data_IF_188995458924
#
_entry.id   IF_188995458924
#
_cell.length_a   1.000
_cell.length_b   1.000
_cell.length_c   1.000
_cell.angle_alpha   90.00
_cell.angle_beta   90.00
_cell.angle_gamma   90.00
#
_symmetry.space_group_name_H-M   'P 1'
#
loop_
_entity.id
_entity.type
_entity.pdbx_description
1 polymer ?
#
# COMPACT_ATOMS: atom_id res chain seq x y z
N UNK A 1 8.16 20.59 3.46
CA UNK A 1 8.61 22.02 3.30
C UNK A 1 8.20 21.93 1.42
N UNK A 2 7.84 22.94 1.13
CA UNK A 2 7.06 23.28 -0.24
C UNK A 2 8.79 23.35 -0.95
N UNK A 3 9.00 23.04 -2.05
CA UNK A 3 9.95 23.26 -2.98
C UNK A 3 9.35 24.48 -3.68
N UNK A 4 10.50 25.37 -4.81
CA UNK A 4 10.22 26.14 -5.28
C UNK A 4 9.59 25.76 -6.42
N UNK A 5 9.45 24.89 -6.97
CA UNK A 5 8.46 24.07 -8.41
C UNK A 5 6.57 23.92 -7.86
N UNK A 6 6.97 24.02 -6.44
CA UNK A 6 5.59 23.81 -5.83
C UNK A 6 5.12 22.35 -5.12
N UNK A 7 6.28 21.84 -5.25
CA UNK A 7 6.13 20.12 -4.78
C UNK A 7 6.33 19.71 -3.17
N UNK A 8 5.49 19.40 -2.57
CA UNK A 8 5.76 18.89 -0.88
C UNK A 8 6.50 18.03 -0.72
N UNK A 9 7.85 18.13 -0.26
CA UNK A 9 8.78 17.25 0.24
C UNK A 9 8.99 17.11 1.75
N UNK A 10 9.40 16.02 1.92
CA UNK A 10 9.94 15.85 3.75
C UNK A 10 11.13 16.42 3.68
N UNK A 11 11.61 16.87 5.02
CA UNK A 11 12.65 17.63 5.13
C UNK A 11 13.40 17.12 6.34
N UNK A 12 14.30 16.54 6.55
CA UNK A 12 14.98 16.52 7.74
C UNK A 12 15.87 17.78 8.34
N UNK A 13 15.56 18.02 9.29
CA UNK A 13 16.01 19.38 10.67
C UNK A 13 16.97 18.86 11.42
N UNK A 14 17.88 18.99 11.65
CA UNK A 14 18.60 19.27 13.10
C UNK A 14 18.48 20.16 13.68
N UNK A 15 18.13 20.49 15.54
CA UNK A 15 18.06 21.72 15.66
C UNK A 15 19.33 22.52 15.97
N UNK A 16 20.43 22.18 16.06
CA UNK A 16 22.23 22.44 15.84
C UNK A 16 22.51 23.14 14.32
N UNK A 17 22.24 22.26 13.57
CA UNK A 17 22.63 21.87 12.12
C UNK A 17 22.00 22.45 10.83
N UNK A 18 20.87 22.83 11.33
CA UNK A 18 19.79 23.08 10.50
C UNK A 18 19.57 21.73 9.25
N UNK A 19 19.26 21.86 8.28
CA UNK A 19 18.54 21.39 7.15
C UNK A 19 19.53 20.06 7.11
N UNK A 20 19.69 19.20 7.18
CA UNK A 20 20.35 17.96 6.49
C UNK A 20 20.39 18.24 4.89
N UNK A 21 21.10 18.42 4.53
CA UNK A 21 21.36 18.77 2.85
C UNK A 21 21.09 17.78 2.15
N UNK A 22 21.78 16.55 2.61
CA UNK A 22 22.42 15.18 1.75
C UNK A 22 21.09 14.46 1.64
N UNK A 23 20.31 14.42 2.76
CA UNK A 23 19.09 13.75 3.21
C UNK A 23 17.82 14.61 2.27
N UNK A 24 18.06 16.07 2.40
CA UNK A 24 17.04 16.58 1.64
C UNK A 24 17.30 16.73 0.19
N UNK A 25 18.41 16.49 -0.47
CA UNK A 25 18.60 15.87 -2.26
C UNK A 25 18.08 14.60 -2.75
N UNK A 26 18.62 13.91 -1.47
CA UNK A 26 17.46 12.08 -1.58
C UNK A 26 16.21 12.42 -1.56
N UNK A 27 15.66 13.07 -0.52
CA UNK A 27 13.93 13.08 -0.15
C UNK A 27 13.45 13.70 -1.43
N UNK A 28 13.95 15.16 -2.56
CA UNK A 28 13.04 15.50 -2.89
C UNK A 28 12.99 14.18 -4.41
N UNK A 29 14.10 13.68 -4.22
CA UNK A 29 13.97 12.30 -5.45
C UNK A 29 12.56 11.60 -5.29
N UNK A 30 12.09 11.52 -4.39
CA UNK A 30 10.61 10.79 -3.91
C UNK A 30 9.34 11.80 -3.73
N UNK A 31 9.56 13.02 -3.56
CA UNK A 31 8.71 14.22 -3.74
C UNK A 31 7.26 13.43 -3.82
N UNK A 32 6.36 13.48 -3.55
CA UNK A 32 4.55 12.89 -3.97
C UNK A 32 4.78 11.34 -4.56
N UNK A 33 5.56 10.87 -3.83
CA UNK A 33 5.57 9.26 -4.55
C UNK A 33 5.12 8.77 -3.52
N UNK A 34 5.24 9.44 -1.79
CA UNK A 34 4.45 8.37 -1.00
C UNK A 34 5.39 7.58 -0.71
N UNK A 35 6.57 7.42 -0.68
CA UNK A 35 7.99 6.53 -0.11
C UNK A 35 8.44 7.78 0.80
N UNK A 36 8.49 9.35 0.57
CA UNK A 36 9.43 9.94 1.00
C UNK A 36 9.19 10.55 2.75
N UNK A 37 7.80 10.02 2.56
CA UNK A 37 7.56 10.22 4.24
C UNK A 37 7.79 8.94 5.19
N UNK A 38 8.43 7.80 4.18
CA UNK A 38 8.76 6.25 4.90
C UNK A 38 10.04 6.41 5.05
N UNK A 39 10.83 7.02 3.98
CA UNK A 39 12.04 7.16 3.72
C UNK A 39 12.64 8.24 4.76
N UNK A 40 12.00 9.27 4.66
CA UNK A 40 12.56 10.24 6.26
C UNK A 40 12.83 9.51 7.42
N UNK A 41 11.83 8.69 7.65
CA UNK A 41 11.57 8.05 8.62
C UNK A 41 12.58 7.19 9.19
N UNK A 42 12.98 6.52 8.16
CA UNK A 42 14.43 5.38 8.12
C UNK A 42 15.70 5.88 7.85
N UNK A 43 15.70 7.18 7.45
CA UNK A 43 16.95 8.17 7.39
C UNK A 43 16.94 8.77 8.86
N UNK A 44 15.66 9.35 9.61
CA UNK A 44 15.92 9.73 10.72
C UNK A 44 16.28 8.51 11.87
N UNK A 45 16.27 7.73 11.94
CA UNK A 45 16.53 6.38 12.79
C UNK A 45 18.04 6.26 11.67
N UNK A 46 18.00 6.24 11.21
CA UNK A 46 19.83 6.14 10.56
C UNK A 46 20.68 6.75 10.85
N UNK A 47 20.21 8.37 10.98
CA UNK A 47 21.24 9.75 11.18
C UNK A 47 21.35 9.69 13.03
N UNK A 48 20.73 8.99 13.93
CA UNK A 48 20.27 9.08 14.52
C UNK A 48 21.45 7.78 15.52
N UNK A 49 21.31 7.27 14.63
CA UNK A 49 22.42 5.99 14.84
C UNK A 49 23.52 6.11 14.71
N UNK A 50 23.73 7.04 13.64
CA UNK A 50 25.54 7.19 13.07
C UNK A 50 25.55 8.40 13.96
N UNK A 51 24.83 9.11 14.62
CA UNK A 51 25.33 10.31 15.40
C UNK A 51 26.01 9.63 17.15
N UNK A 52 25.29 8.39 17.76
CA UNK A 52 25.14 7.49 18.47
C UNK A 52 26.48 6.78 18.32
N UNK A 53 26.42 6.09 17.80
CA UNK A 53 28.04 6.01 16.81
C UNK A 53 29.28 6.75 16.65
N UNK A 54 29.22 7.91 17.01
CA UNK A 54 30.17 9.05 16.33
C UNK A 54 30.79 8.89 15.24
N UNK A 55 29.76 8.45 13.79
CA UNK A 55 29.55 8.36 12.74
C UNK A 55 29.07 9.42 11.95
N UNK A 56 29.41 10.07 10.93
CA UNK A 56 29.00 10.38 9.95
C UNK A 56 28.70 9.92 9.00
N UNK A 57 27.97 10.27 7.76
CA UNK A 57 27.56 10.15 6.63
C UNK A 57 28.99 9.61 5.73
N UNK A 58 29.67 10.32 5.79
CA UNK A 58 31.10 10.31 5.16
C UNK A 58 31.99 9.59 5.29
N UNK A 59 32.22 9.33 6.60
CA UNK A 59 32.71 7.75 7.19
C UNK A 59 32.60 6.86 7.70
N UNK A 60 31.06 6.53 6.96
CA UNK A 60 30.44 4.99 6.97
C UNK A 60 30.87 4.18 6.13
N UNK A 61 31.30 3.29 6.69
CA UNK A 61 31.72 1.72 5.83
C UNK A 61 30.45 0.78 5.71
N UNK A 62 31.07 -0.15 4.62
CA UNK A 62 29.27 -1.25 4.68
C UNK A 62 29.61 -1.88 5.84
N UNK A 63 30.26 -2.35 6.60
CA UNK A 63 30.42 -2.89 7.80
C UNK A 63 29.46 -2.47 8.31
N UNK A 64 29.53 -0.72 9.09
CA UNK A 64 28.91 -0.37 9.76
C UNK A 64 27.03 -0.17 9.25
N UNK A 65 27.04 -0.39 8.04
CA UNK A 65 25.55 -0.69 7.23
C UNK A 65 24.99 -1.72 7.71
N UNK A 66 25.91 -2.93 7.88
CA UNK A 66 25.29 -4.21 7.96
C UNK A 66 24.58 -4.29 9.69
N UNK A 67 25.77 -3.58 10.25
CA UNK A 67 25.69 -3.45 12.15
C UNK A 67 24.32 -2.72 12.34
N UNK A 68 24.00 -1.59 11.74
CA UNK A 68 22.85 -0.98 11.83
C UNK A 68 21.69 -1.60 11.35
N UNK A 69 21.99 -2.67 10.24
CA UNK A 69 21.04 -3.52 9.82
C UNK A 69 20.21 -4.24 11.48
N UNK A 70 21.47 -5.17 11.13
CA UNK A 70 21.86 -5.79 12.27
C UNK A 70 20.45 -5.59 13.86
N UNK A 71 21.13 -3.98 14.12
CA UNK A 71 20.72 -3.48 15.32
C UNK A 71 18.95 -3.20 15.15
N UNK A 72 18.69 -2.63 14.02
CA UNK A 72 17.26 -2.43 14.10
C UNK A 72 16.11 -3.40 13.95
N UNK A 73 16.78 -4.70 13.57
CA UNK A 73 16.08 -6.03 13.23
C UNK A 73 16.05 -6.64 14.88
N UNK A 74 16.78 -6.54 15.58
CA UNK A 74 17.10 -7.28 16.46
C UNK A 74 16.24 -7.17 17.57
N UNK A 75 15.29 -8.44 17.99
CA UNK A 75 14.85 -8.60 19.49
C UNK A 75 15.63 -7.96 20.88
N UNK A 76 15.25 -7.19 21.24
CA UNK A 76 16.02 -6.77 22.29
C UNK A 76 14.90 -7.46 23.47
N UNK A 77 15.33 -7.74 24.10
CA UNK A 77 14.90 -8.09 25.85
C UNK A 77 14.72 -7.16 26.68
N UNK A 78 14.05 -6.12 27.14
CA UNK A 78 13.82 -5.73 28.37
C UNK A 78 13.21 -4.08 27.89
N UNK A 79 12.90 -3.29 29.02
CA UNK A 79 12.36 -1.76 28.55
C UNK A 79 13.06 -0.63 27.80
N UNK A 80 14.23 -1.05 28.03
CA UNK A 80 15.41 0.16 27.30
C UNK A 80 14.82 0.18 26.06
N UNK A 81 15.09 -0.27 25.00
CA UNK A 81 15.28 -0.67 23.78
C UNK A 81 16.43 -0.01 22.97
N UNK A 82 16.94 0.87 21.91
CA UNK A 82 17.95 0.85 21.53
C UNK A 82 18.21 2.08 21.80
N UNK A 83 19.16 3.25 22.70
CA UNK A 83 19.05 4.50 23.13
C UNK A 83 18.74 5.25 21.84
N UNK A 84 19.10 5.33 20.40
CA UNK A 84 18.22 6.30 19.23
C UNK A 84 17.15 5.78 19.15
N UNK A 85 16.73 5.06 19.44
CA UNK A 85 15.18 4.08 19.23
C UNK A 85 14.20 4.08 20.44
N UNK A 86 14.35 4.34 21.63
CA UNK A 86 13.80 4.59 22.55
C UNK A 86 11.95 4.51 22.27
N UNK A 87 11.75 3.45 22.71
CA UNK A 87 10.21 3.23 22.84
C UNK A 87 10.03 2.56 21.08
N UNK A 88 10.57 2.21 20.57
CA UNK A 88 10.20 2.08 19.17
C UNK A 88 10.18 0.17 19.02
N UNK A 89 9.74 -0.51 18.56
CA UNK A 89 9.68 -1.99 18.30
C UNK A 89 11.16 -2.45 17.32
N UNK A 90 11.38 -3.39 17.47
CA UNK A 90 12.19 -3.89 16.21
C UNK A 90 11.58 -3.76 14.57
N UNK A 91 12.01 -3.62 13.90
CA UNK A 91 11.98 -3.44 12.35
C UNK A 91 11.64 -4.93 11.68
N UNK A 92 10.18 -5.55 11.32
CA UNK A 92 9.92 -6.39 10.90
C UNK A 92 10.40 -6.41 9.14
N UNK A 93 10.22 -7.41 9.13
CA UNK A 93 11.06 -7.79 7.63
C UNK A 93 10.77 -6.64 6.51
N UNK A 94 9.59 -6.48 6.59
CA UNK A 94 9.33 -5.82 5.24
C UNK A 94 10.05 -4.55 5.65
N UNK A 95 9.69 -3.68 6.68
CA UNK A 95 10.39 -2.58 7.37
C UNK A 95 11.94 -2.56 6.87
N UNK A 96 12.75 -3.66 7.41
CA UNK A 96 13.81 -4.03 6.88
C UNK A 96 14.33 -4.10 5.68
N UNK A 97 13.53 -4.34 4.79
CA UNK A 97 13.51 -4.26 3.28
C UNK A 97 13.50 -3.31 3.08
N UNK A 98 12.54 -2.04 3.29
CA UNK A 98 12.39 -0.39 3.28
C UNK A 98 13.95 0.05 3.46
N UNK A 99 14.12 -0.03 4.80
CA UNK A 99 15.34 0.47 5.12
C UNK A 99 16.39 0.54 4.43
N UNK A 100 16.73 -1.07 4.08
CA UNK A 100 18.21 -1.80 2.69
C UNK A 100 17.78 -0.80 2.24
N UNK A 101 16.68 -0.62 1.44
CA UNK A 101 16.21 0.19 -0.38
C UNK A 101 16.49 1.76 0.05
N UNK A 102 15.94 2.16 1.23
CA UNK A 102 16.46 3.71 1.34
C UNK A 102 17.64 4.02 1.42
N UNK A 103 19.10 2.68 2.15
CA UNK A 103 19.81 3.11 2.80
C UNK A 103 20.71 3.37 1.44
N UNK A 104 20.66 2.20 0.90
CA UNK A 104 21.12 2.04 -0.58
C UNK A 104 21.33 3.05 -1.62
N UNK A 105 19.65 3.42 -1.52
CA UNK A 105 19.75 4.82 -2.44
C UNK A 105 20.19 5.97 -1.95
N UNK A 106 20.23 6.28 -0.88
CA UNK A 106 20.61 7.13 -0.02
C UNK A 106 22.24 7.23 -0.44
N UNK A 107 23.41 6.48 0.13
CA UNK A 107 24.34 6.18 -0.18
C UNK A 107 24.94 6.70 -1.59
N UNK A 108 24.34 5.52 -2.57
CA UNK A 108 24.00 5.98 -4.03
C UNK A 108 24.79 7.56 -4.29
N UNK A 109 23.18 8.05 -3.91
CA UNK A 109 23.00 9.38 -4.13
C UNK A 109 24.04 10.37 -3.41
N UNK A 110 24.22 9.78 -2.39
CA UNK A 110 25.73 10.96 -2.08
C UNK A 110 26.89 10.52 -2.62
N UNK A 111 27.44 9.32 -2.86
CA UNK A 111 28.02 9.60 -3.92
C UNK A 111 28.35 9.89 -5.55
N UNK A 112 27.07 9.92 -5.87
CA UNK A 112 26.60 10.64 -7.13
C UNK A 112 27.60 12.49 -6.79
N UNK A 113 27.46 12.45 -5.77
CA UNK A 113 27.87 14.14 -5.22
C UNK A 113 29.13 14.30 -4.49
N UNK A 114 30.01 13.21 -5.02
CA UNK A 114 31.28 12.95 -4.48
C UNK A 114 31.77 12.80 -2.75
N UNK A 115 30.69 12.32 -2.56
CA UNK A 115 30.32 11.76 -0.50
C UNK A 115 30.29 10.69 -0.65
N UNK A 116 31.71 9.71 -0.06
CA UNK A 116 31.75 8.15 0.48
C UNK A 116 31.07 7.78 -0.94
N UNK A 117 32.37 7.35 -2.07
CA UNK A 117 32.61 7.35 -3.57
C UNK A 117 32.66 5.61 -3.29
N UNK A 118 33.07 5.41 -2.17
CA UNK A 118 33.98 3.84 -1.83
C UNK A 118 33.05 2.98 -1.41
N UNK A 119 31.76 3.23 -1.04
CA UNK A 119 30.56 2.03 -0.90
C UNK A 119 29.63 2.13 -1.94
N UNK A 120 30.31 2.76 -3.48
CA UNK A 120 29.42 2.32 -4.50
C UNK A 120 29.89 0.58 -4.70
N UNK A 121 31.03 0.27 -4.55
CA UNK A 121 31.24 -0.81 -5.51
C UNK A 121 30.45 -1.79 -3.95
N UNK A 122 30.71 -1.91 -2.60
CA UNK A 122 29.86 -2.85 -2.03
C UNK A 122 28.17 -2.74 -2.35
N UNK A 123 27.53 -1.58 -2.62
CA UNK A 123 26.36 -1.40 -2.48
C UNK A 123 25.80 -1.98 -4.14
N UNK A 124 26.74 -1.93 -4.83
CA UNK A 124 25.95 -2.41 -6.46
C UNK A 124 26.43 -3.38 -6.72
N UNK A 125 26.32 -4.55 -5.55
CA UNK A 125 26.82 -5.79 -6.17
C UNK A 125 25.65 -6.76 -6.75
N UNK A 126 26.69 -7.42 -7.71
CA UNK A 126 25.57 -8.48 -8.52
C UNK A 126 25.35 -9.29 -7.59
N UNK A 127 24.52 -10.30 -8.56
CA UNK A 127 23.93 -11.97 -8.11
C UNK A 127 23.46 -12.68 -9.46
N UNK A 128 23.68 -14.20 -9.33
CA UNK A 128 23.44 -14.77 -10.25
C UNK A 128 21.66 -14.42 -10.28
N UNK A 129 21.08 -14.80 -11.13
CA UNK A 129 19.46 -14.41 -11.29
C UNK A 129 19.19 -15.99 -10.78
N UNK A 130 17.93 -16.10 -9.83
CA UNK A 130 17.28 -17.24 -9.86
C UNK A 130 16.09 -17.23 -11.28
N UNK A 131 15.82 -18.88 -11.42
CA UNK A 131 14.69 -19.04 -12.49
C UNK A 131 13.98 -18.04 -12.31
N UNK A 132 13.19 -18.10 -10.88
CA UNK A 132 12.06 -17.10 -10.83
C UNK A 132 12.56 -15.77 -11.33
N UNK A 133 13.34 -15.01 -11.30
CA UNK A 133 14.34 -13.75 -11.59
C UNK A 133 13.94 -13.75 -13.53
N UNK A 134 14.85 -14.73 -14.08
CA UNK A 134 14.35 -14.99 -15.12
C UNK A 134 12.84 -15.04 -15.88
N UNK A 135 11.87 -15.93 -15.37
CA UNK A 135 10.98 -16.20 -16.01
C UNK A 135 10.20 -14.66 -15.33
N UNK A 136 10.50 -13.45 -14.71
CA UNK A 136 9.80 -12.44 -14.96
C UNK A 136 10.64 -11.22 -16.03
N UNK A 137 11.32 -11.60 -16.60
CA UNK A 137 12.11 -10.77 -17.20
C UNK A 137 11.76 -10.74 -18.53
N UNK A 138 11.69 -9.70 -19.52
CA UNK A 138 11.83 -9.93 -20.84
C UNK A 138 13.19 -10.50 -21.14
N UNK A 139 13.80 -12.06 -21.46
CA UNK A 139 14.34 -12.22 -22.57
C UNK A 139 15.49 -12.55 -21.01
N UNK A 140 15.25 -13.26 -19.85
CA UNK A 140 15.31 -13.37 -18.98
C UNK A 140 16.48 -14.55 -18.99
N UNK A 141 16.24 -15.26 -19.88
CA UNK A 141 17.07 -16.66 -20.12
C UNK A 141 18.37 -16.31 -20.49
N UNK A 142 18.70 -15.02 -21.18
CA UNK A 142 19.77 -14.55 -21.58
C UNK A 142 20.74 -13.45 -20.23
N UNK A 143 19.63 -13.41 -18.80
CA UNK A 143 19.91 -12.60 -17.65
C UNK A 143 21.30 -13.63 -17.47
N UNK A 144 22.21 -12.97 -17.37
CA UNK A 144 23.38 -13.14 -16.57
C UNK A 144 23.80 -12.80 -15.31
N UNK A 145 23.39 -11.75 -15.15
CA UNK A 145 23.28 -11.36 -13.59
C UNK A 145 22.39 -9.94 -13.51
N UNK A 146 22.29 -9.88 -11.97
CA UNK A 146 21.32 -8.70 -11.69
C UNK A 146 21.66 -8.55 -10.50
N UNK A 147 21.46 -6.71 -10.29
CA UNK A 147 21.89 -5.78 -8.89
C UNK A 147 21.01 -6.58 -7.96
N UNK A 148 21.45 -6.83 -6.69
CA UNK A 148 21.26 -7.23 -5.81
C UNK A 148 21.78 -5.56 -4.36
N UNK A 149 20.32 -6.07 -3.86
CA UNK A 149 20.80 -5.11 -2.40
C UNK A 149 20.89 -5.64 -1.05
N UNK A 150 22.39 -5.56 -1.00
CA UNK A 150 23.20 -6.27 0.09
C UNK A 150 22.54 -6.51 1.15
N UNK A 151 22.48 -4.70 1.66
CA UNK A 151 21.66 -5.07 2.83
C UNK A 151 20.89 -5.36 3.18
N UNK A 152 19.51 -5.94 2.03
CA UNK A 152 18.26 -6.70 2.05
C UNK A 152 18.51 -8.11 3.39
N UNK A 153 17.28 -7.90 4.15
CA UNK A 153 17.12 -9.56 4.69
C UNK A 153 16.69 -10.65 3.99
N UNK A 154 17.37 -11.78 4.10
CA UNK A 154 16.92 -12.79 3.70
C UNK A 154 15.38 -12.85 3.32
N UNK A 155 15.12 -13.03 2.47
CA UNK A 155 13.47 -12.96 1.64
C UNK A 155 13.40 -14.94 3.06
N UNK A 156 11.90 -14.62 3.65
CA UNK A 156 11.12 -14.83 4.96
C UNK A 156 10.11 -15.41 3.88
N UNK A 157 9.50 -16.65 3.65
CA UNK A 157 7.98 -16.71 3.31
C UNK A 157 7.15 -16.31 3.71
N UNK A 158 6.60 -15.33 2.94
CA UNK A 158 5.63 -14.43 2.98
C UNK A 158 4.61 -15.59 4.53
N UNK A 159 3.84 -15.15 5.21
CA UNK A 159 2.67 -15.63 5.82
C UNK A 159 1.47 -15.00 5.26
N UNK A 160 0.58 -16.25 5.10
CA UNK A 160 -0.95 -16.30 4.36
C UNK A 160 -1.37 -15.00 4.73
N UNK A 161 -2.04 -14.13 3.53
CA UNK A 161 -2.39 -12.88 3.82
C UNK A 161 -3.85 -12.78 4.76
N UNK A 162 -3.87 -12.03 5.91
CA UNK A 162 -5.10 -12.23 6.53
C UNK A 162 -6.48 -11.64 5.78
N UNK A 163 -7.36 -12.49 5.59
CA UNK A 163 -8.69 -12.27 5.17
C UNK A 163 -9.65 -12.14 6.38
N UNK A 164 -10.81 -10.89 6.04
CA UNK A 164 -11.89 -11.40 6.35
C UNK A 164 -12.11 -12.87 7.25
N UNK A 165 -12.79 -12.99 8.10
CA UNK A 165 -12.83 -14.13 9.01
C UNK A 165 -14.95 -14.26 7.76
N UNK A 166 -15.31 -15.72 7.95
CA UNK A 166 -16.67 -15.58 7.37
C UNK A 166 -17.73 -15.26 7.76
N UNK A 167 -18.73 -14.53 7.32
CA UNK A 167 -20.25 -13.60 7.66
C UNK A 167 -19.10 -12.32 7.99
N UNK A 168 -18.24 -11.62 7.98
CA UNK A 168 -17.77 -10.63 9.17
C UNK A 168 -18.45 -9.89 8.67
N UNK A 169 -18.42 -9.59 6.68
CA UNK A 169 -19.41 -8.27 6.58
C UNK A 169 -20.48 -7.81 7.29
N UNK A 170 -21.30 -9.06 7.43
CA UNK A 170 -23.03 -8.67 8.28
C UNK A 170 -23.14 -8.35 9.16
N UNK A 171 -21.94 -8.82 10.31
CA UNK A 171 -21.51 -8.29 11.48
C UNK A 171 -21.18 -6.86 11.30
N UNK A 172 -19.83 -6.71 10.57
CA UNK A 172 -19.53 -5.58 10.93
C UNK A 172 -20.50 -4.20 10.12
N UNK A 173 -22.23 -4.60 9.05
CA UNK A 173 -22.90 -4.02 8.48
C UNK A 173 -23.55 -3.75 10.02
N UNK A 174 -23.69 -4.49 10.94
CA UNK A 174 -24.87 -4.55 11.89
C UNK A 174 -23.97 -3.50 13.16
N UNK A 175 -22.63 -3.52 13.30
CA UNK A 175 -21.71 -2.46 14.18
C UNK A 175 -21.33 -1.11 13.27
N UNK A 176 -21.67 -0.75 12.29
CA UNK A 176 -21.80 0.60 11.80
C UNK A 176 -23.18 1.39 11.90
N UNK A 177 -23.30 2.44 12.42
CA UNK A 177 -24.78 3.63 12.61
C UNK A 177 -24.26 4.49 11.70
N UNK A 178 -23.60 4.69 10.40
CA UNK A 178 -24.02 5.88 9.51
C UNK A 178 -23.70 5.40 8.48
N UNK A 179 -24.95 5.62 7.52
CA UNK A 179 -24.69 5.45 6.26
C UNK A 179 -23.65 5.91 5.24
N UNK A 180 -22.71 6.53 5.39
CA UNK A 180 -20.93 6.49 5.12
C UNK A 180 -20.89 5.20 5.56
N UNK A 181 -20.50 4.74 6.67
CA UNK A 181 -19.71 3.61 7.18
C UNK A 181 -20.09 2.25 6.78
N UNK A 182 -21.60 2.44 6.50
CA UNK A 182 -22.37 1.08 5.94
C UNK A 182 -21.61 1.24 4.28
N UNK A 183 -21.99 2.78 3.63
CA UNK A 183 -21.35 2.84 2.00
C UNK A 183 -19.67 2.03 2.15
N UNK A 184 -19.27 1.80 3.04
CA UNK A 184 -17.55 2.03 3.05
C UNK A 184 -17.71 0.46 2.97
N UNK A 185 -18.03 -0.15 4.27
CA UNK A 185 -18.11 -1.87 4.31
C UNK A 185 -18.56 -2.16 2.96
N UNK A 186 -19.82 -1.90 2.35
CA UNK A 186 -20.33 -2.63 1.17
C UNK A 186 -19.15 -2.30 0.07
N UNK A 187 -18.88 -1.46 0.19
CA UNK A 187 -18.01 -0.80 -1.34
C UNK A 187 -16.30 -1.76 -0.68
N UNK A 188 -16.40 -1.58 -0.30
CA UNK A 188 -14.73 -2.52 0.54
C UNK A 188 -14.79 -4.06 0.21
N UNK A 189 -16.24 -4.37 0.23
CA UNK A 189 -16.50 -6.21 0.41
C UNK A 189 -16.98 -6.20 -1.32
N UNK A 190 -17.30 -5.36 -1.68
CA UNK A 190 -17.96 -5.93 -3.41
C UNK A 190 -17.09 -5.58 -4.48
N UNK A 191 -16.54 -4.28 -4.30
CA UNK A 191 -15.46 -3.42 -5.34
C UNK A 191 -13.79 -3.58 -5.16
N UNK A 192 -13.89 -4.42 -3.67
CA UNK A 192 -12.08 -5.09 -3.20
C UNK A 192 -11.15 -3.22 -3.40
N UNK A 193 -11.57 -2.07 -3.12
CA UNK A 193 -11.15 -0.99 -2.89
C UNK A 193 -9.63 -1.06 -2.22
N UNK A 194 -8.93 -0.05 -2.66
CA UNK A 194 -8.00 0.13 -1.33
C UNK A 194 -8.63 1.72 -0.89
N UNK A 195 -8.15 1.44 0.59
CA UNK A 195 -9.04 2.53 1.56
C UNK A 195 -8.42 4.18 0.75
N UNK A 196 -7.22 4.29 -0.01
CA UNK A 196 -6.81 5.26 -0.60
C UNK A 196 -7.73 5.98 -1.70
N UNK A 197 -8.29 4.84 -2.70
CA UNK A 197 -8.66 4.48 -3.97
C UNK A 197 -10.17 5.15 -3.37
N UNK A 198 -10.86 4.88 -2.41
CA UNK A 198 -12.04 4.68 -1.63
C UNK A 198 -12.61 6.14 -1.23
N UNK A 199 -11.33 7.07 -0.62
CA UNK A 199 -11.18 8.24 0.30
C UNK A 199 -11.32 9.23 -0.90
N UNK A 200 -10.50 8.50 -2.51
CA UNK A 200 -10.06 9.75 -3.41
C UNK A 200 -11.31 9.75 -4.57
N UNK A 201 -12.26 8.89 -4.48
CA UNK A 201 -13.40 9.33 -5.20
C UNK A 201 -14.10 10.45 -4.96
N UNK A 202 -14.27 10.82 -6.30
CA UNK A 202 -15.44 11.81 -6.12
C UNK A 202 -16.45 11.76 -7.06
N UNK A 203 -17.66 12.42 -6.95
CA UNK A 203 -18.78 12.34 -7.44
C UNK A 203 -19.03 11.84 -8.97
N UNK A 204 -18.38 12.66 -9.42
CA UNK A 204 -18.00 12.94 -11.34
C UNK A 204 -17.57 11.19 -12.00
N UNK A 205 -16.66 10.72 -10.90
CA UNK A 205 -16.11 9.25 -10.75
C UNK A 205 -17.13 7.93 -10.98
N UNK A 206 -18.55 8.21 -10.73
CA UNK A 206 -19.90 7.38 -10.90
C UNK A 206 -20.49 7.46 -11.62
N UNK A 207 -20.59 6.39 -12.54
CA UNK A 207 -21.24 6.00 -13.44
C UNK A 207 -22.50 5.09 -13.38
N UNK A 208 -23.54 5.34 -12.42
CA UNK A 208 -24.36 4.33 -12.09
C UNK A 208 -25.22 4.14 -12.87
N UNK A 209 -25.64 4.26 -14.25
CA UNK A 209 -26.17 4.06 -15.29
C UNK A 209 -25.88 2.90 -16.13
N UNK A 210 -26.81 2.39 -16.92
CA UNK A 210 -26.46 1.28 -17.62
C UNK A 210 -26.05 1.69 -18.95
N UNK A 211 -26.26 2.62 -19.29
CA UNK A 211 -25.22 3.34 -20.36
C UNK A 211 -24.69 5.09 -19.83
N UNK A 212 -23.27 4.62 -19.57
CA UNK A 212 -23.04 5.74 -18.97
C UNK A 212 -22.23 6.51 -20.16
N UNK A 213 -22.46 7.49 -19.81
CA UNK A 213 -21.75 8.99 -20.63
C UNK A 213 -19.79 8.70 -21.46
N UNK A 214 -19.26 7.58 -20.36
CA UNK A 214 -18.14 7.60 -20.94
C UNK A 214 -18.13 6.58 -21.91
N UNK A 215 -18.65 5.60 -22.12
CA UNK A 215 -18.80 5.29 -23.04
C UNK A 215 -18.06 3.61 -23.11
N UNK A 216 -17.04 3.80 -21.94
CA UNK A 216 -15.96 2.69 -21.85
C UNK A 216 -16.93 1.32 -21.08
N UNK A 217 -17.98 0.94 -20.43
CA UNK A 217 -18.09 0.18 -19.37
C UNK A 217 -19.87 0.12 -19.79
N UNK A 218 -20.32 -0.77 -20.08
CA UNK A 218 -21.80 -1.38 -19.56
C UNK A 218 -21.99 -1.23 -18.48
N UNK A 219 -23.58 -0.50 -18.17
CA UNK A 219 -23.60 -0.88 -16.42
C UNK A 219 -23.02 -0.18 -15.13
N UNK A 220 -23.33 0.12 -13.99
CA UNK A 220 -22.77 0.45 -12.99
C UNK A 220 -21.55 0.73 -12.72
N UNK A 221 -20.38 1.72 -13.19
CA UNK A 221 -19.42 1.47 -12.38
C UNK A 221 -18.61 2.64 -12.08
N UNK A 222 -16.93 2.56 -11.13
CA UNK A 222 -16.51 3.64 -10.86
C UNK A 222 -15.41 3.77 -11.69
N UNK A 223 -14.76 4.80 -11.91
CA UNK A 223 -13.40 5.20 -12.23
C UNK A 223 -12.35 5.72 -11.02
N UNK A 224 -11.36 4.75 -10.86
CA UNK A 224 -10.16 5.22 -10.07
C UNK A 224 -9.27 6.04 -10.41
N UNK A 225 -8.94 7.56 -10.09
CA UNK A 225 -8.65 8.25 -11.05
C UNK A 225 -6.98 8.22 -10.01
N UNK A 226 -5.90 8.44 -10.55
CA UNK A 226 -5.05 8.74 -9.72
C UNK A 226 -4.87 10.66 -9.81
N UNK A 227 -5.30 11.27 -8.49
CA UNK A 227 -4.87 12.50 -8.80
C UNK A 227 -4.03 12.69 -7.46
N UNK A 228 -3.24 13.52 -7.60
CA UNK A 228 -2.20 14.25 -6.69
C UNK A 228 -2.58 15.05 -5.40
N UNK A 229 -2.21 15.41 -4.83
CA UNK A 229 -2.11 16.32 -3.64
C UNK A 229 -3.85 16.79 -3.12
N UNK A 230 -4.45 15.94 -3.05
CA UNK A 230 -5.68 15.75 -2.70
C UNK A 230 -5.75 16.32 -1.23
N UNK A 231 -6.75 17.24 -0.63
CA UNK A 231 -6.90 17.63 0.34
C UNK A 231 -6.59 16.47 1.65
N UNK A 232 -7.63 15.31 1.36
CA UNK A 232 -7.20 14.32 2.44
C UNK A 232 -5.94 13.57 2.10
N UNK A 233 -5.43 13.73 1.60
CA UNK A 233 -4.10 13.13 1.49
C UNK A 233 -4.63 11.11 0.68
N UNK A 234 -5.56 11.35 0.56
CA UNK A 234 -5.68 10.16 -0.58
C UNK A 234 -5.07 10.10 -1.52
N UNK A 235 -4.61 8.68 -2.22
CA UNK A 235 -4.24 8.50 -3.32
C UNK A 235 -4.77 6.92 -3.81
N UNK A 236 -4.66 7.02 -5.32
CA UNK A 236 -4.97 5.90 -5.82
C UNK A 236 -3.73 5.47 -6.23
N UNK A 237 -3.34 4.33 -6.45
CA UNK A 237 -2.36 3.58 -6.52
C UNK A 237 -1.75 3.22 -8.25
N UNK A 238 -3.35 3.64 -8.94
CA UNK A 238 -3.19 2.87 -9.91
C UNK A 238 -2.30 3.91 -10.93
N UNK A 239 -1.67 3.16 -12.39
CA UNK A 239 -1.21 4.09 -13.23
C UNK A 239 -2.12 4.50 -14.44
N UNK A 240 -3.06 3.97 -14.65
CA UNK A 240 -3.92 4.08 -15.74
C UNK A 240 -4.25 5.61 -16.27
N UNK A 241 -3.74 6.19 -17.50
CA UNK A 241 -4.13 7.68 -17.80
C UNK A 241 -5.75 7.77 -17.70
N UNK A 242 -6.00 8.99 -17.31
CA UNK A 242 -7.62 9.37 -17.18
C UNK A 242 -7.23 11.07 -17.46
N UNK A 243 -8.73 11.15 -18.23
CA UNK A 243 -9.22 12.93 -18.72
C UNK A 243 -10.71 13.00 -17.90
N UNK A 244 -10.68 14.08 -17.96
CA UNK A 244 -11.95 14.65 -17.80
C UNK A 244 -12.34 15.73 -19.13
N UNK A 245 -13.43 15.14 -19.93
CA UNK A 245 -13.60 15.20 -21.30
C UNK A 245 -15.39 15.81 -21.28
N UNK A 246 -15.69 17.15 -21.74
CA UNK A 246 -16.66 17.70 -21.45
C UNK A 246 -17.62 17.16 -20.23
N UNK A 247 -17.43 17.28 -18.96
CA UNK A 247 -17.72 17.26 -17.41
C UNK A 247 -17.92 15.44 -17.28
N UNK A 248 -17.18 14.62 -18.34
CA UNK A 248 -17.68 13.12 -18.27
C UNK A 248 -15.94 12.74 -18.05
N UNK A 249 -15.48 11.70 -16.75
CA UNK A 249 -14.78 10.88 -16.63
C UNK A 249 -14.24 9.66 -17.69
N UNK A 250 -13.20 9.97 -18.27
CA UNK A 250 -12.72 8.89 -19.41
C UNK A 250 -11.17 8.13 -18.37
N UNK A 251 -11.06 7.00 -19.09
CA UNK A 251 -9.74 6.37 -18.41
C UNK A 251 -10.02 5.75 -16.51
N UNK A 252 -8.47 5.78 -16.23
CA UNK A 252 -8.44 5.11 -14.94
C UNK A 252 -8.71 3.75 -14.74
N UNK A 253 -8.81 3.25 -13.63
CA UNK A 253 -8.92 1.74 -13.46
C UNK A 253 -10.60 1.78 -13.55
N UNK A 254 -11.47 1.02 -14.11
CA UNK A 254 -12.38 0.86 -14.16
C UNK A 254 -12.84 -0.50 -12.89
N UNK A 255 -14.02 0.07 -12.23
CA UNK A 255 -14.11 -0.91 -11.12
C UNK A 255 -16.04 -0.68 -11.17
N UNK A 256 -16.41 -2.39 -11.50
CA UNK A 256 -18.20 -2.44 -11.11
C UNK A 256 -18.85 -2.29 -9.89
N UNK A 257 -20.07 -1.59 -10.17
CA UNK A 257 -20.83 -1.06 -9.00
C UNK A 257 -21.76 -2.30 -8.46
N UNK A 258 -21.81 -3.15 -7.74
CA UNK A 258 -22.92 -3.80 -7.14
C UNK A 258 -24.12 -3.29 -6.67
N UNK A 259 -25.05 -3.97 -7.16
CA UNK A 259 -26.51 -3.45 -6.60
C UNK A 259 -26.41 -2.66 -5.20
N UNK A 260 -25.69 -3.56 -4.06
CA UNK A 260 -25.76 -3.44 -2.63
C UNK A 260 -24.72 -1.85 -2.26
N UNK A 261 -23.78 -1.70 -3.45
CA UNK A 261 -22.84 -0.50 -3.53
C UNK A 261 -23.99 0.45 -4.52
N UNK A 262 -24.77 0.14 -4.92
CA UNK A 262 -25.78 0.84 -5.01
C UNK A 262 -26.96 1.79 -4.60
N UNK A 263 -27.63 0.95 -3.69
CA UNK A 263 -28.21 1.08 -2.77
C UNK A 263 -27.44 1.66 -1.52
N UNK A 264 -26.41 1.32 -1.03
CA UNK A 264 -25.47 2.13 -0.07
C UNK A 264 -25.07 3.68 0.02
N UNK A 265 -24.60 3.73 -1.49
CA UNK A 265 -24.47 5.41 -2.13
C UNK A 265 -26.05 6.16 -1.90
N UNK A 266 -26.80 5.38 -2.85
CA UNK A 266 -27.94 6.51 -2.65
C UNK A 266 -28.73 6.79 -1.24
N UNK A 267 -28.61 5.67 -0.50
CA UNK A 267 -29.02 6.19 1.14
C UNK A 267 -28.23 6.84 1.79
N UNK A 268 -27.42 6.94 1.61
CA UNK A 268 -25.63 7.59 2.26
C UNK A 268 -26.08 9.48 1.59
N UNK A 269 -26.02 9.59 0.12
CA UNK A 269 -26.50 10.85 -0.41
C UNK A 269 -27.40 11.60 -0.13
N UNK A 270 -28.58 10.50 0.17
CA UNK A 270 -29.92 11.53 0.26
C UNK A 270 -30.03 11.89 1.54
N UNK A 271 -29.45 10.45 2.94
CA UNK A 271 -29.35 10.65 4.54
C UNK A 271 -28.70 11.38 4.86
N UNK A 272 -27.11 11.22 4.53
CA UNK A 272 -26.14 11.71 5.42
C UNK A 272 -25.15 12.44 4.54
N UNK A 273 -25.21 12.42 3.30
CA UNK A 273 -24.65 13.91 2.45
C UNK A 273 -24.82 15.12 2.79
N UNK A 274 -23.44 15.92 3.12
CA UNK A 274 -23.56 17.52 3.29
C UNK A 274 -24.11 17.93 1.96
N UNK A 275 -25.29 19.04 2.16
CA UNK A 275 -25.48 19.38 1.05
C UNK A 275 -24.72 20.80 0.26
N UNK A 276 -23.74 21.19 1.36
CA UNK A 276 -23.02 22.17 1.17
C UNK A 276 -21.44 21.49 0.75
N UNK A 277 -21.85 20.45 0.51
CA UNK A 277 -19.74 20.09 -0.07
C UNK A 277 -19.66 20.70 -1.18
N UNK A 278 -18.69 21.47 -1.65
CA UNK A 278 -18.19 22.16 -2.88
C UNK A 278 -17.14 21.44 -3.65
N UNK A 279 -16.66 20.78 -2.63
CA UNK A 279 -15.21 19.89 -3.25
C UNK A 279 -15.61 18.53 -4.18
N UNK A 280 -17.07 17.97 -4.51
CA UNK A 280 -16.99 16.72 -5.08
C UNK A 280 -16.60 15.68 -4.41
N UNK A 281 -15.45 15.65 -3.68
CA UNK A 281 -15.72 14.12 -3.49
C UNK A 281 -16.62 13.21 -2.44
N UNK A 282 -16.48 11.53 -2.97
CA UNK A 282 -17.57 10.98 -2.79
C UNK A 282 -17.50 11.20 -0.72
N UNK A 283 -16.79 10.74 -0.11
CA UNK A 283 -16.44 10.51 1.46
C UNK A 283 -16.17 12.05 2.10
N UNK A 284 -16.99 12.00 2.97
CA UNK A 284 -17.40 13.34 3.58
C UNK A 284 -17.08 13.39 5.35
N UNK A 285 -16.70 13.65 6.11
CA UNK A 285 -16.74 13.88 7.93
C UNK A 285 -17.95 14.45 7.79
N UNK A 286 -18.19 13.21 9.38
CA UNK A 286 -19.63 13.64 9.20
C UNK A 286 -20.03 14.05 10.39
N UNK A 287 -18.99 14.55 11.52
CA UNK A 287 -18.80 15.28 13.06
C UNK A 287 -17.49 16.04 13.24
N UNK A 288 -17.40 16.89 13.97
CA UNK A 288 -16.48 17.83 14.49
C UNK A 288 -16.54 19.08 13.70
N UNK A 289 -15.37 19.57 13.59
CA UNK A 289 -15.50 21.10 13.21
C UNK A 289 -14.75 20.52 11.74
N UNK A 290 -14.66 20.02 11.40
CA UNK A 290 -14.39 19.41 10.25
C UNK A 290 -15.35 18.79 9.18
N UNK A 291 -17.13 18.73 9.54
CA UNK A 291 -17.72 18.27 9.01
C UNK A 291 -18.37 18.70 7.69
N UNK A 292 -18.43 17.72 6.54
CA UNK A 292 -18.26 18.35 5.17
C UNK A 292 -16.92 18.47 4.25
N UNK A 293 -15.74 18.32 5.23
CA UNK A 293 -14.42 18.00 4.68
C UNK A 293 -14.29 16.54 4.06
N UNK A 294 -13.28 16.52 2.97
CA UNK A 294 -13.25 15.25 2.89
C UNK A 294 -12.38 14.36 3.86
N UNK A 295 -13.18 12.98 3.60
CA UNK A 295 -12.79 12.15 4.87
C UNK A 295 -11.20 11.52 4.55
N UNK A 296 -10.46 11.45 5.23
CA UNK A 296 -9.02 10.67 5.23
C UNK A 296 -8.80 9.29 5.23
N UNK A 297 -8.33 8.52 4.70
CA UNK A 297 -8.19 7.05 4.51
C UNK A 297 -7.98 6.45 6.22
N UNK A 298 -7.16 7.30 7.02
CA UNK A 298 -7.04 7.17 8.45
C UNK A 298 -8.00 7.17 8.89
N UNK A 299 -8.98 7.80 8.77
CA UNK A 299 -10.51 7.93 9.38
C UNK A 299 -11.09 6.76 8.94
N UNK A 300 -10.91 6.12 7.65
CA UNK A 300 -11.80 4.58 7.55
C UNK A 300 -11.00 3.53 7.94
N UNK A 301 -9.66 3.44 8.07
CA UNK A 301 -9.08 2.67 9.06
C UNK A 301 -9.39 2.41 10.36
N UNK A 302 -9.82 3.58 10.99
CA UNK A 302 -9.83 3.38 12.55
C UNK A 302 -11.46 3.15 12.88
N UNK A 303 -12.14 3.43 11.79
CA UNK A 303 -13.57 3.27 11.36
C UNK A 303 -13.83 1.67 11.81
N UNK A 304 -13.29 0.85 10.61
CA UNK A 304 -13.25 -0.19 10.15
C UNK A 304 -12.73 -0.84 11.77
N UNK A 305 -11.58 -0.44 12.65
CA UNK A 305 -10.65 -1.01 14.06
C UNK A 305 -11.73 -0.71 14.81
N UNK A 306 -12.58 -0.12 15.02
CA UNK A 306 -13.70 0.54 16.08
C UNK A 306 -14.70 -0.82 15.78
N UNK A 307 -14.85 -0.75 14.77
CA UNK A 307 -16.20 -1.33 14.08
C UNK A 307 -15.63 -3.04 14.42
N UNK A 308 -14.40 -3.27 13.97
CA UNK A 308 -14.56 -5.01 14.08
C UNK A 308 -13.85 -5.35 15.30
N UNK A 309 -13.44 -4.84 16.67
CA UNK A 309 -12.96 -4.72 17.73
C UNK A 309 -14.60 -4.91 18.44
N UNK A 310 -15.71 -4.05 18.12
CA UNK A 310 -17.06 -3.86 18.45
C UNK A 310 -17.89 -5.39 18.35
N UNK A 311 -18.12 -5.81 17.17
CA UNK A 311 -18.11 -6.93 16.51
C UNK A 311 -17.30 -8.41 16.96
N UNK A 312 -16.43 -8.23 18.10
CA UNK A 312 -15.77 -9.23 18.41
C UNK A 312 -14.80 -9.77 17.38
N UNK A 313 -14.31 -8.98 16.25
CA UNK A 313 -13.65 -9.45 14.88
C UNK A 313 -12.37 -9.41 14.98
N UNK A 314 -11.95 -8.30 16.08
CA UNK A 314 -10.33 -7.85 16.53
C UNK A 314 -9.96 -6.89 15.55
N UNK A 315 -8.77 -6.93 15.37
CA UNK A 315 -8.56 -5.98 14.01
C UNK A 315 -8.63 -5.91 12.99
N UNK A 316 -9.97 -5.15 12.29
CA UNK A 316 -10.14 -5.11 10.97
C UNK A 316 -9.40 -3.87 10.27
N UNK A 317 -9.10 -4.26 9.17
CA UNK A 317 -8.41 -3.30 8.23
C UNK A 317 -8.56 -3.41 6.76
N UNK A 318 -8.82 -1.97 5.98
CA UNK A 318 -9.50 -2.15 4.56
C UNK A 318 -8.59 -3.55 3.60
N UNK A 319 -7.59 -3.43 3.70
CA UNK A 319 -6.86 -5.05 3.27
C UNK A 319 -7.84 -5.79 3.27
N UNK A 320 -7.91 -6.44 3.71
CA UNK A 320 -8.46 -7.83 4.13
C UNK A 320 -9.76 -8.09 3.66
N UNK A 321 -10.35 -6.85 3.19
CA UNK A 321 -11.68 -7.07 2.80
C UNK A 321 -10.94 -7.32 0.74
N UNK A 322 -10.01 -6.38 0.15
CA UNK A 322 -9.73 -7.00 -0.53
C UNK A 322 -8.81 -7.81 -1.03
N UNK A 323 -8.86 -8.37 0.12
CA UNK A 323 -7.74 -9.88 -0.13
C UNK A 323 -8.65 -10.91 -0.17
N UNK A 324 -10.29 -10.85 1.08
CA UNK A 324 -11.18 -12.04 0.59
C UNK A 324 -12.12 -11.62 -0.55
N UNK A 325 -12.12 -10.14 -1.19
CA UNK A 325 -12.56 -10.09 -2.60
C UNK A 325 -11.92 -10.36 -3.34
N UNK A 326 -10.33 -10.16 -3.78
CA UNK A 326 -9.60 -10.79 -4.53
C UNK A 326 -9.74 -12.60 -5.04
N UNK A 327 -9.61 -13.28 -3.37
CA UNK A 327 -9.69 -14.78 -3.59
C UNK A 327 -11.23 -14.99 -3.59
N UNK A 328 -12.42 -14.51 -3.64
CA UNK A 328 -13.63 -14.52 -4.16
C UNK A 328 -13.37 -14.50 -5.63
N UNK A 329 -13.42 -13.84 -6.16
CA UNK A 329 -13.12 -13.17 -7.51
C UNK A 329 -11.86 -14.30 -8.36
N UNK A 330 -10.71 -14.95 -8.30
CA UNK A 330 -10.08 -15.67 -8.47
C UNK A 330 -10.78 -17.44 -8.42
N UNK A 331 -11.73 -17.41 -6.94
CA UNK A 331 -12.31 -18.85 -7.18
C UNK A 331 -13.62 -18.56 -8.29
N UNK A 332 -14.22 -16.85 -8.43
CA UNK A 332 -15.42 -17.74 -9.17
C UNK A 332 -14.80 -17.01 -10.71
N UNK A 333 -13.51 -16.78 -11.21
CA UNK A 333 -12.90 -16.95 -12.30
C UNK A 333 -12.35 -18.70 -12.68
N UNK A 334 -12.25 -19.38 -12.09
CA UNK A 334 -11.74 -20.85 -12.29
C UNK A 334 -10.41 -20.45 -12.13
N UNK A 335 -9.28 -19.65 -11.21
CA UNK A 335 -7.94 -19.26 -11.50
C UNK A 335 -8.02 -18.64 -11.88
N UNK A 336 -8.47 -17.75 -13.34
CA UNK A 336 -7.90 -17.01 -14.40
C UNK A 336 -7.40 -16.04 -13.80
N UNK A 337 -5.77 -15.47 -13.63
CA UNK A 337 -5.20 -14.57 -13.16
C UNK A 337 -5.25 -13.15 -13.15
N UNK A 338 -6.01 -13.06 -14.65
CA UNK A 338 -5.64 -11.76 -15.57
C UNK A 338 -6.92 -11.32 -14.97
N UNK A 339 -8.16 -12.07 -14.69
CA UNK A 339 -9.38 -11.47 -14.55
C UNK A 339 -9.18 -10.84 -13.04
N UNK A 340 -8.86 -11.19 -12.47
CA UNK A 340 -8.45 -10.72 -10.84
C UNK A 340 -6.89 -10.07 -10.78
N UNK A 341 -6.08 -9.50 -11.75
CA UNK A 341 -5.31 -8.48 -12.09
C UNK A 341 -5.89 -7.04 -13.00
N UNK A 342 -6.78 -7.34 -13.51
CA UNK A 342 -7.57 -6.35 -14.09
C UNK A 342 -8.58 -5.73 -13.03
N UNK A 343 -9.16 -6.77 -12.92
CA UNK A 343 -10.66 -6.04 -12.22
C UNK A 343 -9.87 -5.29 -10.44
N UNK A 344 -8.96 -5.77 -10.00
CA UNK A 344 -7.96 -5.27 -9.07
C UNK A 344 -7.02 -4.35 -9.17
N UNK A 345 -6.85 -3.53 -10.41
CA UNK A 345 -5.70 -3.14 -10.77
C UNK A 345 -4.32 -3.23 -10.01
N UNK A 346 -3.37 -4.76 -9.94
CA UNK A 346 -2.34 -4.96 -10.40
C UNK A 346 -1.98 -4.76 -11.70
N UNK A 347 -0.38 -4.28 -11.17
CA UNK A 347 0.34 -4.07 -12.43
C UNK A 347 1.05 -5.30 -13.17
N UNK A 348 0.58 -6.21 -12.41
CA UNK A 348 0.66 -8.16 -13.06
C UNK A 348 0.34 -9.50 -12.58
N UNK A 349 0.03 -10.54 -13.34
CA UNK A 349 -0.49 -11.83 -12.80
C UNK A 349 0.47 -12.53 -11.75
N UNK A 350 1.61 -11.75 -11.58
CA UNK A 350 2.59 -12.51 -10.86
C UNK A 350 2.15 -12.16 -9.54
N UNK A 351 1.85 -10.68 -9.22
CA UNK A 351 1.72 -10.05 -8.21
C UNK A 351 0.73 -10.92 -7.61
N UNK A 352 -0.61 -10.99 -7.96
CA UNK A 352 -1.52 -12.15 -7.83
C UNK A 352 -1.37 -13.34 -7.76
N UNK A 353 -0.78 -14.12 -8.46
CA UNK A 353 -0.05 -14.77 -8.26
C UNK A 353 0.58 -15.50 -6.77
N UNK A 354 1.65 -14.53 -6.58
CA UNK A 354 2.44 -14.81 -5.08
C UNK A 354 1.60 -14.59 -4.06
N UNK A 355 0.46 -13.59 -4.23
CA UNK A 355 -0.95 -12.97 -3.06
C UNK A 355 -1.70 -14.73 -2.62
N UNK A 356 -2.60 -14.91 -3.68
CA UNK A 356 -3.72 -15.29 -3.83
C UNK A 356 -4.03 -16.99 -4.27
N UNK A 357 -2.60 -17.67 -4.90
CA UNK A 357 -2.59 -18.96 -5.48
C UNK A 357 -2.34 -19.87 -4.47
N UNK A 358 -1.61 -19.58 -2.75
CA UNK A 358 -1.28 -20.06 -2.09
C UNK A 358 -2.47 -20.76 -1.52
N UNK A 359 -2.29 -22.49 -1.39
CA UNK A 359 -3.28 -23.52 -1.17
C UNK A 359 -3.37 -23.53 0.60
N UNK A 360 -4.25 -23.09 0.93
CA UNK A 360 -4.26 -23.37 2.57
C UNK A 360 -4.48 -24.92 2.58
N UNK A 361 -3.33 -25.68 3.45
CA UNK A 361 -3.20 -27.30 4.17
C UNK A 361 -4.16 -27.07 4.78
N UNK A 362 -5.29 -27.20 4.69
CA UNK A 362 -6.36 -26.94 5.64
C UNK A 362 -7.57 -27.02 4.43
N UNK A 363 -7.82 -26.73 3.46
CA UNK A 363 -8.70 -26.50 2.58
C UNK A 363 -9.24 -28.38 2.64
N UNK A 364 -10.68 -28.39 2.10
CA UNK A 364 -10.81 -29.64 2.55
C UNK A 364 -10.79 -29.93 0.64
N UNK A 365 -10.71 -28.75 -0.77
CA UNK A 365 -10.11 -29.48 -1.80
C UNK A 365 -8.91 -29.56 -1.78
N UNK A 366 -7.70 -29.13 -1.29
CA UNK A 366 -6.63 -30.11 -1.47
C UNK A 366 -6.39 -31.52 -0.67
N UNK A 367 -7.19 -31.27 0.44
CA UNK A 367 -7.09 -32.61 1.48
C UNK A 367 -7.37 -33.90 0.24
N UNK A 368 -8.72 -33.51 -0.28
CA UNK A 368 -9.33 -34.39 -1.45
C UNK A 368 -8.40 -34.57 -2.57
N UNK A 369 -8.04 -33.51 -2.96
CA UNK A 369 -6.63 -33.88 -4.00
C UNK A 369 -5.35 -34.82 -3.83
N UNK A 370 -5.30 -34.18 -1.90
CA UNK A 370 -4.02 -35.81 -1.68
C UNK A 370 -4.80 -37.16 -1.48
N UNK A 371 -6.00 -36.83 -1.28
CA UNK A 371 -6.61 -38.65 -0.87
C UNK A 371 -6.98 -39.12 -2.24
N UNK A 372 -6.98 -38.57 -3.40
CA UNK A 372 -7.33 -38.83 -4.71
C UNK A 372 -5.89 -39.31 -5.29
N UNK A 373 -5.18 -39.01 -4.98
CA UNK A 373 -3.61 -38.72 -5.31
C UNK A 373 -2.75 -40.29 -4.39
N UNK A 374 -3.53 -40.00 -3.36
CA UNK A 374 -2.86 -41.32 -2.59
C UNK A 374 -3.43 -43.16 -2.65
N UNK A 375 -5.23 -42.50 -3.66
CA UNK A 375 -5.72 -43.54 -4.52
C UNK A 375 -6.70 -43.85 -3.39
N UNK A 376 -7.03 -43.18 -1.92
CA UNK A 376 -7.90 -43.46 -0.99
C UNK A 376 -9.16 -42.90 -1.60
N UNK A 377 -9.71 -42.08 -2.43
CA UNK A 377 -10.51 -41.79 -2.92
C UNK A 377 -10.50 -42.25 -4.50
N UNK A 378 -11.78 -43.21 -4.95
CA UNK A 378 -11.74 -43.32 -6.15
C UNK A 378 -13.13 -42.66 -6.85
#
# INVERSE_FOLDING_TARGET
MRHGDGREAYTIFDLVRGVHGGADRYLAGYACTGSDRTYAYLLVDHLRWLEHEGLTPEDVGFGDLERYMGAIGAKIAGPYGRPWRVGKRPYGNDALRGAAACLKGFYLKQAELGVNTELVGALKRHRMPTQRDRDRALLGHLQRDMQANPLAPKSVRRRHKKMLPDGARAVLLDEVNSLRDRLVVEWLSDGGFRAGEMCGLHLCDLHLREEAACGECRGPHAHVCHRDGLINGARAKTKWEWELRDGVIHGGLIKRVSPAMGHAYFDYLTGEYPRGASHGMLLVQQHGPGRGLPWAPEGARKMLERAGRRAGLGLIKPHMFRHTWASAVLEAAEGNLAIVRDAGGWASTEVVDEIYTHVDVNDPVFHDALLTTWGELR
#
